data_IF_882624209869
#
_entry.id   IF_882624209869
#
_cell.length_a   1.000
_cell.length_b   1.000
_cell.length_c   1.000
_cell.angle_alpha   90.00
_cell.angle_beta   90.00
_cell.angle_gamma   90.00
#
_symmetry.space_group_name_H-M   'P 1'
#
loop_
_entity.id
_entity.type
_entity.pdbx_description
1 polymer ?
#
# COMPACT_ATOMS: atom_id res chain seq x y z
N UNK A 1 -18.93 6.09 5.45
CA UNK A 1 -19.76 6.50 4.69
C UNK A 1 -19.38 6.08 3.01
N UNK A 2 -20.00 5.09 2.69
CA UNK A 2 -19.48 4.85 1.30
C UNK A 2 -20.67 5.62 0.06
N UNK A 3 -20.05 6.22 -0.18
CA UNK A 3 -20.65 7.06 -1.34
C UNK A 3 -21.15 6.23 -2.85
N UNK A 4 -22.35 6.59 -3.01
CA UNK A 4 -22.80 5.88 -3.83
C UNK A 4 -22.16 5.69 -5.17
N UNK A 5 -21.45 6.64 -5.69
CA UNK A 5 -20.59 7.08 -7.02
C UNK A 5 -19.41 6.23 -7.08
N UNK A 6 -18.91 5.98 -5.61
CA UNK A 6 -17.48 4.95 -5.40
C UNK A 6 -18.24 3.48 -5.97
N UNK A 7 -19.67 2.93 -5.14
CA UNK A 7 -19.70 1.84 -5.56
C UNK A 7 -20.33 1.62 -6.94
N UNK A 8 -20.53 2.61 -8.18
CA UNK A 8 -20.66 2.45 -9.66
C UNK A 8 -19.43 2.54 -9.90
N UNK A 9 -18.78 3.33 -9.92
CA UNK A 9 -17.05 3.39 -9.97
C UNK A 9 -16.18 1.90 -9.93
N UNK A 10 -16.18 1.47 -8.57
CA UNK A 10 -15.90 -0.39 -8.75
C UNK A 10 -16.63 -1.19 -9.20
N UNK A 11 -17.80 -0.81 -9.55
CA UNK A 11 -18.39 -1.75 -10.69
C UNK A 11 -18.04 -2.27 -11.91
N UNK A 12 -18.05 -0.68 -12.41
CA UNK A 12 -17.56 -0.39 -13.50
C UNK A 12 -15.52 -0.67 -13.77
N UNK A 13 -15.17 -0.70 -12.88
CA UNK A 13 -13.41 -0.87 -12.80
C UNK A 13 -14.02 -3.02 -12.76
N UNK A 14 -14.71 -3.41 -11.96
CA UNK A 14 -15.23 -5.08 -11.93
C UNK A 14 -15.73 -5.47 -13.07
N UNK A 15 -16.41 -4.44 -14.33
CA UNK A 15 -17.35 -5.02 -14.98
C UNK A 15 -16.81 -6.09 -16.13
N UNK A 16 -15.54 -6.22 -16.50
CA UNK A 16 -14.60 -7.15 -17.03
C UNK A 16 -14.65 -8.68 -16.69
N UNK A 17 -14.43 -8.11 -15.30
CA UNK A 17 -14.50 -9.57 -14.19
C UNK A 17 -15.57 -10.25 -14.29
N UNK A 18 -17.06 -9.39 -13.87
CA UNK A 18 -18.21 -9.81 -14.00
C UNK A 18 -18.99 -10.23 -14.84
N UNK A 19 -18.43 -9.85 -15.92
CA UNK A 19 -18.45 -10.60 -17.46
C UNK A 19 -17.96 -11.81 -18.09
N UNK A 20 -16.52 -12.27 -17.29
CA UNK A 20 -16.31 -13.32 -17.44
C UNK A 20 -16.56 -13.93 -16.87
N UNK A 21 -16.63 -13.77 -15.44
CA UNK A 21 -17.22 -14.62 -14.27
C UNK A 21 -19.05 -15.08 -14.80
N UNK A 22 -19.91 -14.51 -15.15
CA UNK A 22 -21.10 -14.81 -16.09
C UNK A 22 -21.18 -15.64 -17.40
N UNK A 23 -20.08 -15.45 -17.87
CA UNK A 23 -20.23 -15.80 -19.87
C UNK A 23 -19.24 -17.00 -19.70
N UNK A 24 -17.98 -16.94 -18.98
CA UNK A 24 -17.01 -17.95 -19.36
C UNK A 24 -17.42 -19.22 -17.98
N UNK A 25 -17.86 -20.66 -18.36
CA UNK A 25 -17.19 -21.69 -18.22
C UNK A 25 -15.35 -21.28 -17.58
N UNK A 26 -15.12 -21.37 -16.67
CA UNK A 26 -13.74 -20.59 -16.18
C UNK A 26 -12.94 -22.40 -16.35
N UNK A 27 -11.89 -21.99 -17.71
CA UNK A 27 -11.47 -23.50 -17.69
C UNK A 27 -10.47 -23.22 -16.75
N UNK A 28 -10.52 -24.02 -16.51
CA UNK A 28 -9.11 -24.09 -15.30
C UNK A 28 -7.63 -24.12 -15.61
N UNK A 29 -7.38 -24.20 -17.10
CA UNK A 29 -6.23 -24.19 -17.85
C UNK A 29 -6.26 -22.53 -18.16
N UNK A 30 -7.20 -21.97 -18.37
CA UNK A 30 -6.87 -20.45 -18.28
C UNK A 30 -6.75 -19.52 -17.10
N UNK A 31 -7.04 -20.10 -16.29
CA UNK A 31 -6.46 -19.74 -15.25
C UNK A 31 -5.60 -20.07 -14.46
N UNK A 32 -4.82 -21.24 -14.71
CA UNK A 32 -3.61 -21.25 -14.36
C UNK A 32 -2.53 -21.04 -15.23
N UNK A 33 -2.50 -20.84 -16.72
CA UNK A 33 -1.92 -19.79 -17.32
C UNK A 33 -1.74 -18.20 -16.73
N UNK A 34 -3.12 -17.60 -17.11
CA UNK A 34 -3.04 -16.86 -15.91
C UNK A 34 -2.48 -16.38 -14.81
N UNK A 35 -2.31 -17.53 -13.57
CA UNK A 35 -1.91 -17.31 -12.56
C UNK A 35 -0.42 -17.47 -12.94
N UNK A 36 -0.25 -17.98 -13.47
CA UNK A 36 1.54 -18.21 -13.87
C UNK A 36 1.94 -17.33 -14.68
N UNK A 37 1.59 -15.90 -15.48
CA UNK A 37 1.79 -15.08 -15.86
C UNK A 37 1.45 -14.25 -14.81
N UNK A 38 0.93 -13.70 -13.88
CA UNK A 38 0.50 -12.19 -13.63
C UNK A 38 1.09 -12.53 -12.07
N UNK A 39 1.59 -13.87 -11.47
CA UNK A 39 2.29 -13.64 -10.46
C UNK A 39 3.64 -13.28 -10.66
N UNK A 40 4.61 -13.66 -11.30
CA UNK A 40 5.76 -13.15 -12.09
C UNK A 40 5.43 -11.47 -12.31
N UNK A 41 4.64 -11.12 -13.04
CA UNK A 41 4.20 -9.38 -13.39
C UNK A 41 4.49 -8.85 -11.68
N UNK A 42 3.40 -9.52 -11.18
CA UNK A 42 3.10 -9.10 -10.19
C UNK A 42 4.67 -8.64 -9.34
N UNK A 43 5.17 -9.48 -9.13
CA UNK A 43 6.70 -9.99 -8.32
C UNK A 43 7.59 -8.83 -9.04
N UNK A 44 7.57 -8.77 -10.15
CA UNK A 44 8.24 -7.54 -10.98
C UNK A 44 7.86 -6.22 -10.54
N UNK A 45 6.78 -6.31 -10.91
CA UNK A 45 5.81 -4.65 -10.59
C UNK A 45 6.18 -4.21 -8.81
N UNK A 46 6.72 -5.27 -8.09
CA UNK A 46 6.06 -4.67 -6.56
C UNK A 46 7.92 -4.81 -6.78
N UNK A 47 8.69 -5.28 -6.67
CA UNK A 47 10.00 -5.06 -7.07
C UNK A 47 10.47 -3.89 -7.49
N UNK A 48 9.80 -3.11 -8.89
CA UNK A 48 10.15 -1.97 -9.41
C UNK A 48 9.34 -0.86 -8.75
N UNK A 49 8.52 -1.01 -7.97
CA UNK A 49 7.79 -0.18 -6.77
C UNK A 49 8.86 -0.15 -5.29
N UNK A 50 8.95 -1.01 -4.99
CA UNK A 50 9.77 -1.05 -3.73
C UNK A 50 11.41 -0.28 -4.17
N UNK A 51 12.04 -0.43 -5.38
CA UNK A 51 12.99 0.28 -5.98
C UNK A 51 12.55 1.64 -5.75
N UNK A 52 11.61 2.12 -7.06
CA UNK A 52 11.21 3.29 -6.41
C UNK A 52 11.22 3.88 -5.18
N UNK A 53 10.35 3.61 -4.29
CA UNK A 53 9.92 3.89 -2.70
C UNK A 53 11.23 3.83 -1.91
N UNK A 54 12.27 2.68 -2.16
CA UNK A 54 13.62 2.69 -1.51
C UNK A 54 14.41 4.29 -1.73
N UNK A 55 14.02 4.95 -2.64
CA UNK A 55 15.06 6.04 -2.82
C UNK A 55 14.36 7.10 -1.97
N UNK A 56 12.76 7.06 -1.50
CA UNK A 56 12.14 8.01 -0.54
C UNK A 56 12.37 7.65 0.69
N UNK A 57 12.89 6.15 1.09
CA UNK A 57 13.19 6.33 2.14
C UNK A 57 13.83 6.26 2.93
N UNK A 58 15.46 6.79 2.54
CA UNK A 58 16.77 6.86 3.43
C UNK A 58 16.92 8.73 3.18
N UNK A 59 16.66 9.51 3.59
CA UNK A 59 17.16 11.16 4.09
C UNK A 59 16.30 11.23 5.62
N UNK A 60 16.73 10.32 6.74
CA UNK A 60 16.46 10.67 8.53
C UNK A 60 16.54 9.36 9.12
N UNK A 61 17.09 9.06 9.74
CA UNK A 61 17.07 8.64 10.96
C UNK A 61 17.89 6.87 10.90
N UNK A 62 19.13 7.00 10.15
CA UNK A 62 20.13 6.62 10.63
C UNK A 62 20.98 6.83 11.57
N UNK A 63 20.41 8.19 12.11
CA UNK A 63 20.86 8.78 13.85
C UNK A 63 20.23 7.67 14.75
N UNK A 64 21.09 7.23 15.72
CA UNK A 64 20.92 7.15 17.03
C UNK A 64 19.57 7.68 17.68
N UNK A 65 18.76 7.00 17.82
CA UNK A 65 17.26 7.95 18.25
C UNK A 65 17.79 8.12 19.73
N UNK A 66 18.35 9.61 19.51
CA UNK A 66 18.73 10.04 20.92
C UNK A 66 17.83 10.33 21.65
N UNK A 67 17.01 9.59 22.94
CA UNK A 67 16.25 9.82 23.66
C UNK A 67 16.41 10.95 24.00
N UNK A 68 15.90 12.08 23.71
CA UNK A 68 15.87 13.71 24.34
C UNK A 68 15.24 13.34 25.96
N UNK A 69 16.04 13.66 26.46
CA UNK A 69 15.95 13.73 28.00
C UNK A 69 15.14 15.12 28.30
N UNK A 70 13.91 15.25 28.43
CA UNK A 70 13.05 16.47 29.04
C UNK A 70 14.13 17.22 30.31
N UNK A 71 14.45 18.57 29.86
CA UNK A 71 15.67 18.85 31.04
C UNK A 71 14.49 19.59 31.78
N UNK A 72 14.49 19.34 32.72
CA UNK A 72 13.38 19.47 33.74
C UNK A 72 13.33 21.14 34.01
N UNK A 73 12.42 21.81 33.60
CA UNK A 73 12.00 23.38 33.73
C UNK A 73 11.91 23.57 35.14
N UNK A 74 13.11 24.22 35.82
CA UNK A 74 13.44 24.57 36.85
C UNK A 74 12.20 25.83 37.25
N UNK A 75 11.74 25.40 38.04
CA UNK A 75 10.40 26.20 38.30
C UNK A 75 10.94 27.23 39.38
N UNK A 76 11.17 28.38 39.05
CA UNK A 76 11.47 29.80 39.13
C UNK A 76 10.57 29.93 40.33
N UNK A 77 11.58 29.83 41.29
CA UNK A 77 11.30 29.92 42.98
C UNK A 77 11.12 31.71 43.39
N UNK A 78 10.66 32.23 43.20
CA UNK A 78 10.54 33.74 44.04
C UNK A 78 10.48 33.99 45.49
N UNK A 79 11.19 33.60 46.47
CA UNK A 79 10.51 34.29 47.60
C UNK A 79 11.75 35.30 47.70
N UNK A 80 11.26 37.03 48.38
CA UNK A 80 9.54 37.04 49.05
C UNK A 80 10.23 38.99 48.99
#
# INVERSE_FOLDING_TARGET
>A
MIRPSVLLFALVISAPALYRYVLDQLDLTDVFIRFIIAVPIAALLLAALRFVTAGYGRNGDGGEATAVTPTPTERHERPA
#
